data_IF_788587169326
#
_entry.id   IF_788587169326
#
_cell.length_a   1.000
_cell.length_b   1.000
_cell.length_c   1.000
_cell.angle_alpha   90.00
_cell.angle_beta   90.00
_cell.angle_gamma   90.00
#
_symmetry.space_group_name_H-M   'P 1'
#
loop_
_entity.id
_entity.type
_entity.pdbx_description
1 polymer ?
#
# COMPACT_ATOMS: atom_id res chain seq x y z
N UNK A 1 -26.54 -20.48 7.67
CA UNK A 1 -26.17 -20.01 6.65
C UNK A 1 -25.30 -18.47 7.31
N UNK A 2 -26.02 -18.16 8.15
CA UNK A 2 -25.32 -16.57 9.08
C UNK A 2 -24.07 -16.96 9.39
N UNK A 3 -23.23 -17.91 9.78
CA UNK A 3 -22.15 -18.24 9.77
C UNK A 3 -21.02 -18.16 8.68
N UNK A 4 -21.75 -18.13 7.37
CA UNK A 4 -20.70 -18.60 6.15
C UNK A 4 -20.59 -17.27 5.82
N UNK A 5 -21.76 -16.42 5.64
CA UNK A 5 -22.24 -14.98 5.60
C UNK A 5 -20.94 -14.02 6.50
N UNK A 6 -20.91 -14.30 8.13
CA UNK A 6 -19.99 -13.81 9.13
C UNK A 6 -18.78 -13.80 8.29
N UNK A 7 -18.01 -15.49 8.31
CA UNK A 7 -16.86 -15.18 7.24
C UNK A 7 -16.42 -15.06 5.83
N UNK A 8 -17.29 -14.66 5.12
CA UNK A 8 -17.21 -14.11 4.06
C UNK A 8 -16.91 -12.76 4.26
N UNK A 9 -17.92 -12.28 5.01
CA UNK A 9 -17.58 -10.53 5.32
C UNK A 9 -16.40 -10.26 5.71
N UNK A 10 -16.22 -10.93 7.05
CA UNK A 10 -14.48 -10.71 7.83
C UNK A 10 -13.37 -11.01 6.76
N UNK A 11 -13.74 -12.06 6.02
CA UNK A 11 -12.38 -12.00 4.78
C UNK A 11 -12.31 -11.10 3.78
N UNK A 12 -13.51 -10.63 3.58
CA UNK A 12 -13.67 -9.11 2.45
C UNK A 12 -12.83 -8.07 3.31
N UNK A 13 -13.56 -7.97 4.58
CA UNK A 13 -13.10 -7.01 5.08
C UNK A 13 -11.86 -6.59 5.33
N UNK A 14 -10.72 -7.48 6.14
CA UNK A 14 -9.46 -8.26 5.94
C UNK A 14 -8.56 -7.99 5.15
N UNK A 15 -9.21 -8.28 3.63
CA UNK A 15 -8.51 -8.07 2.31
C UNK A 15 -8.49 -6.74 2.01
N UNK A 16 -9.36 -5.90 2.31
CA UNK A 16 -9.29 -4.53 1.81
C UNK A 16 -8.59 -3.46 3.06
N UNK A 17 -8.74 -3.85 3.80
CA UNK A 17 -7.95 -3.73 4.92
C UNK A 17 -6.73 -4.04 5.18
N UNK A 18 -5.80 -5.08 4.67
CA UNK A 18 -4.82 -5.29 4.29
C UNK A 18 -3.97 -4.64 3.27
N UNK A 19 -4.98 -4.41 2.43
CA UNK A 19 -4.56 -3.45 1.30
C UNK A 19 -4.14 -2.09 0.91
N UNK A 20 -5.44 -1.83 1.90
CA UNK A 20 -5.11 -0.38 2.31
C UNK A 20 -3.88 -0.17 3.12
N UNK A 21 -3.83 -0.78 4.22
CA UNK A 21 -2.34 -0.78 4.96
C UNK A 21 -1.05 -0.64 4.87
N UNK A 22 -1.06 -2.02 3.31
CA UNK A 22 0.23 -1.61 2.53
C UNK A 22 0.05 -0.14 1.63
N UNK A 23 -1.00 -0.05 1.23
CA UNK A 23 -1.23 1.27 0.48
C UNK A 23 -0.55 2.33 1.21
N UNK A 24 -1.04 2.79 2.64
CA UNK A 24 -0.51 3.71 3.42
C UNK A 24 1.01 3.89 3.92
N UNK A 25 1.84 2.69 3.63
CA UNK A 25 3.49 2.94 3.73
C UNK A 25 3.69 3.19 2.98
N UNK A 26 3.06 3.06 1.80
CA UNK A 26 3.71 4.44 0.31
C UNK A 26 3.22 5.62 0.28
N UNK A 27 4.39 6.71 -0.27
CA UNK A 27 3.52 8.08 0.00
C UNK A 27 2.63 8.73 -1.02
N UNK A 28 1.99 6.97 -1.90
CA UNK A 28 1.48 7.43 -2.71
C UNK A 28 -0.29 8.26 -2.14
N UNK A 29 -0.59 7.82 -0.91
CA UNK A 29 -1.71 8.57 -0.12
C UNK A 29 -1.77 10.09 0.46
N UNK A 30 -0.35 10.14 0.85
CA UNK A 30 0.19 11.71 0.98
C UNK A 30 0.16 12.78 0.34
N UNK A 31 0.08 14.00 0.73
CA UNK A 31 -0.08 15.42 0.37
C UNK A 31 1.46 15.38 0.63
N UNK A 32 2.10 16.07 -0.28
CA UNK A 32 3.43 16.59 0.16
C UNK A 32 3.52 18.36 -0.18
N UNK A 33 3.62 19.33 -0.01
CA UNK A 33 4.29 20.91 -0.45
C UNK A 33 5.17 21.16 0.79
N UNK A 34 6.18 21.62 0.27
CA UNK A 34 6.94 22.53 1.14
C UNK A 34 9.00 22.05 0.52
N UNK A 35 9.56 23.04 1.76
CA UNK A 35 10.94 22.60 0.95
C UNK A 35 11.70 21.47 1.88
N UNK A 36 12.99 20.90 1.50
CA UNK A 36 13.63 19.50 1.91
C UNK A 36 14.49 20.32 2.92
N UNK A 37 14.13 20.49 4.31
CA UNK A 37 15.29 20.95 5.31
C UNK A 37 16.77 20.01 6.09
N UNK A 38 16.57 18.65 5.46
CA UNK A 38 17.47 18.28 5.93
C UNK A 38 16.88 16.66 5.49
N UNK A 39 18.28 15.44 5.22
CA UNK A 39 17.99 14.78 4.68
C UNK A 39 18.79 13.28 5.30
N UNK A 40 18.49 12.42 5.54
CA UNK A 40 19.13 11.08 6.49
C UNK A 40 19.11 9.79 6.13
N UNK A 41 19.74 9.15 5.96
CA UNK A 41 19.94 7.62 5.69
C UNK A 41 20.31 6.91 6.61
N UNK A 42 20.16 6.07 6.84
CA UNK A 42 19.46 5.16 7.95
C UNK A 42 19.95 3.43 7.19
N UNK A 43 20.86 3.16 7.22
CA UNK A 43 21.55 1.82 6.98
C UNK A 43 20.77 0.65 7.56
N UNK A 44 19.80 -0.34 6.91
CA UNK A 44 19.19 -1.32 7.84
C UNK A 44 20.39 -2.56 7.56
N UNK A 45 19.59 -4.03 7.78
CA UNK A 45 20.47 -4.88 7.98
C UNK A 45 21.35 -5.63 6.61
N UNK A 46 21.07 -5.17 6.01
CA UNK A 46 21.22 -4.91 4.39
C UNK A 46 21.89 -3.90 3.42
N UNK A 47 22.67 -3.05 3.72
CA UNK A 47 23.08 -1.86 3.54
C UNK A 47 22.72 -2.09 1.86
N UNK A 48 22.02 -0.93 1.29
CA UNK A 48 21.62 -0.19 -0.47
C UNK A 48 20.76 -0.85 -0.62
N UNK A 49 20.15 -1.90 0.01
CA UNK A 49 18.79 -2.68 -0.86
C UNK A 49 17.62 -2.36 0.51
N UNK A 50 17.80 -2.39 1.73
CA UNK A 50 16.51 -2.32 2.72
C UNK A 50 16.41 -0.47 3.56
N UNK A 51 17.77 0.28 2.70
CA UNK A 51 17.80 1.23 3.56
C UNK A 51 16.47 2.39 3.77
N UNK A 52 16.61 2.72 5.02
CA UNK A 52 15.58 4.19 5.25
C UNK A 52 15.88 4.99 4.43
N UNK A 53 15.11 5.75 4.01
CA UNK A 53 15.37 6.52 3.32
C UNK A 53 14.86 8.52 3.73
N UNK A 54 14.81 8.96 4.64
CA UNK A 54 14.14 10.08 5.55
C UNK A 54 14.49 11.60 4.70
N UNK A 55 13.64 12.38 4.59
CA UNK A 55 13.58 13.77 3.90
C UNK A 55 12.79 14.33 5.40
N UNK A 56 13.49 15.60 5.74
CA UNK A 56 12.99 16.66 6.76
C UNK A 56 11.83 17.35 5.37
N UNK A 57 10.64 17.57 5.80
CA UNK A 57 10.07 19.20 4.74
C UNK A 57 9.36 19.71 6.04
N UNK A 58 9.31 21.54 5.78
CA UNK A 58 8.80 22.25 6.14
C UNK A 58 7.12 21.85 7.05
N UNK A 59 6.71 21.46 5.97
CA UNK A 59 5.15 21.26 5.90
C UNK A 59 5.06 19.81 7.45
N UNK A 60 5.48 18.94 6.98
CA UNK A 60 5.22 17.78 7.24
C UNK A 60 6.51 16.80 8.23
N UNK A 61 7.39 17.51 8.33
CA UNK A 61 8.74 16.92 9.37
C UNK A 61 9.47 15.89 8.54
N UNK A 62 9.98 14.82 9.23
CA UNK A 62 10.41 13.75 8.91
C UNK A 62 9.54 12.71 8.35
N UNK A 63 10.14 12.13 6.65
CA UNK A 63 9.05 11.63 6.25
C UNK A 63 10.43 10.60 5.33
N UNK A 64 9.70 9.59 5.33
CA UNK A 64 10.34 8.21 4.38
C UNK A 64 9.85 8.13 3.08
N UNK A 65 10.82 8.66 2.24
CA UNK A 65 10.71 8.46 0.96
C UNK A 65 11.44 7.37 0.00
N UNK A 66 10.92 7.05 -1.08
CA UNK A 66 11.83 5.32 -2.06
C UNK A 66 13.02 6.37 -1.96
N UNK A 67 13.42 4.91 -2.05
CA UNK A 67 15.08 5.30 -2.20
C UNK A 67 15.72 5.33 -3.84
N UNK A 68 14.88 4.97 -4.67
CA UNK A 68 14.74 5.74 -6.12
C UNK A 68 14.28 6.85 -5.94
N UNK A 69 14.06 7.83 -5.43
CA UNK A 69 13.43 9.58 -5.47
C UNK A 69 14.83 10.25 -4.77
N UNK A 70 14.99 9.20 -3.71
CA UNK A 70 16.03 9.84 -2.67
C UNK A 70 17.50 10.55 -3.42
N UNK A 71 17.79 10.31 -4.19
CA UNK A 71 19.28 10.49 -4.64
C UNK A 71 18.83 11.93 -5.95
N UNK A 72 17.39 11.88 -5.91
CA UNK A 72 17.28 13.27 -7.07
C UNK A 72 16.22 14.57 -6.05
N UNK A 73 16.45 14.36 -4.60
CA UNK A 73 15.75 15.35 -3.85
C UNK A 73 17.03 16.15 -3.33
N UNK A 74 17.46 17.06 -3.47
CA UNK A 74 18.67 17.76 -2.24
C UNK A 74 17.73 18.63 -1.45
N UNK A 75 18.64 18.86 -0.55
CA UNK A 75 18.63 20.18 0.44
C UNK A 75 17.81 21.44 -0.20
N UNK A 76 17.02 22.19 0.13
CA UNK A 76 16.38 23.34 -0.14
C UNK A 76 15.44 23.45 -1.45
N UNK A 77 15.51 21.97 -2.16
CA UNK A 77 14.43 22.10 -3.17
C UNK A 77 13.03 21.83 -2.86
N UNK A 78 12.67 22.41 -3.53
CA UNK A 78 10.20 22.15 -2.82
C UNK A 78 9.89 21.05 -3.82
N UNK A 79 9.28 20.07 -2.80
CA UNK A 79 8.66 19.20 -3.07
C UNK A 79 7.53 19.26 -3.05
N UNK A 80 6.94 18.92 -4.20
CA UNK A 80 5.22 19.02 -4.42
C UNK A 80 4.70 17.58 -4.99
N UNK A 81 3.26 17.64 -4.41
CA UNK A 81 2.93 16.37 -4.43
C UNK A 81 1.39 16.27 -4.03
N UNK A 82 0.37 15.59 -5.47
CA UNK A 82 -0.78 15.77 -4.58
C UNK A 82 -1.58 14.43 -3.64
N UNK A 83 -2.36 14.55 -2.76
CA UNK A 83 -3.07 13.70 -2.50
C UNK A 83 -3.58 12.78 -3.42
N UNK A 84 -2.82 11.53 -3.42
CA UNK A 84 -3.50 10.35 -4.11
C UNK A 84 -2.58 10.23 -5.45
N UNK A 85 -1.83 11.28 -5.63
CA UNK A 85 -1.17 11.66 -7.11
C UNK A 85 -0.38 10.49 -7.11
N UNK A 86 0.91 9.93 -8.08
CA UNK A 86 1.52 9.02 -8.24
C UNK A 86 3.22 10.45 -8.61
N UNK A 87 2.67 11.17 -8.93
CA UNK A 87 3.57 11.78 -9.48
C UNK A 87 4.27 12.85 -8.56
N UNK A 88 5.67 12.62 -8.16
CA UNK A 88 5.88 14.04 -7.02
C UNK A 88 6.49 14.79 -7.74
N UNK A 89 6.89 16.01 -7.77
CA UNK A 89 7.03 17.12 -8.17
C UNK A 89 8.64 17.41 -7.50
N UNK A 90 9.88 17.52 -8.01
CA UNK A 90 10.36 18.41 -7.30
C UNK A 90 11.64 19.39 -8.29
N UNK A 91 11.64 20.47 -7.86
CA UNK A 91 11.31 21.73 -7.99
C UNK A 91 10.81 22.11 -9.78
N UNK A 92 11.43 21.55 -10.84
CA UNK A 92 11.01 21.07 -11.91
C UNK A 92 10.64 20.38 -12.50
N UNK A 93 11.30 19.24 -12.07
CA UNK A 93 11.26 17.73 -12.61
C UNK A 93 9.79 17.25 -11.81
N UNK A 94 9.69 16.43 -12.90
CA UNK A 94 8.07 15.13 -11.92
C UNK A 94 8.97 13.82 -12.37
N UNK A 95 8.73 13.25 -10.72
CA UNK A 95 9.20 11.64 -11.03
C UNK A 95 7.63 10.69 -10.65
N UNK A 96 7.88 9.90 -11.66
CA UNK A 96 6.66 8.97 -10.87
C UNK A 96 7.03 8.11 -9.82
N UNK A 97 6.11 8.30 -8.68
CA UNK A 97 6.16 7.11 -7.35
C UNK A 97 5.70 5.54 -8.46
N UNK A 98 6.36 4.63 -7.73
CA UNK A 98 6.05 3.52 -8.28
C UNK A 98 5.62 3.17 -6.72
N UNK A 99 4.45 1.79 -7.00
CA UNK A 99 3.85 1.10 -5.91
C UNK A 99 5.30 0.48 -5.35
N UNK A 100 5.05 0.20 -4.18
CA UNK A 100 6.26 -1.25 -3.58
C UNK A 100 5.90 -2.51 -4.02
N UNK A 101 6.87 -3.21 -4.24
CA UNK A 101 6.67 -4.58 -4.83
C UNK A 101 6.03 -5.70 -3.73
N UNK A 102 5.47 -5.30 -2.58
CA UNK A 102 4.61 -5.70 -1.28
C UNK A 102 3.08 -5.30 -1.87
N UNK A 103 2.98 -3.51 -2.61
CA UNK A 103 1.91 -3.48 -2.68
C UNK A 103 1.41 -4.19 -3.95
N UNK A 104 2.07 -4.17 -4.76
CA UNK A 104 1.52 -4.92 -6.17
C UNK A 104 1.61 -6.76 -6.29
N UNK A 105 1.96 -6.94 -5.55
CA UNK A 105 1.68 -8.01 -4.91
C UNK A 105 0.60 -8.48 -3.95
N UNK A 106 -0.14 -7.64 -2.95
CA UNK A 106 -0.87 -7.52 -2.03
C UNK A 106 -2.49 -7.46 -3.39
N UNK A 107 -1.86 -6.39 -4.42
CA UNK A 107 -2.98 -6.30 -4.89
C UNK A 107 -3.22 -7.16 -6.17
N UNK A 108 -2.85 -8.58 -6.35
CA UNK A 108 -2.86 -9.54 -7.18
C UNK A 108 -3.03 -10.58 -6.48
N UNK A 109 -2.76 -10.86 -5.03
CA UNK A 109 -2.95 -12.08 -3.75
C UNK A 109 -4.40 -11.61 -2.92
N UNK A 110 -4.64 -10.14 -2.84
CA UNK A 110 -5.74 -10.15 -1.85
C UNK A 110 -7.46 -10.67 -2.75
N UNK A 111 -7.65 -9.93 -4.39
CA UNK A 111 -8.61 -10.43 -4.91
C UNK A 111 -8.59 -12.20 -5.55
N UNK A 112 -7.48 -12.68 -5.56
CA UNK A 112 -7.29 -14.28 -5.65
C UNK A 112 -7.85 -15.02 -4.48
N UNK A 113 -7.11 -15.07 -3.25
CA UNK A 113 -7.42 -15.00 -2.19
C UNK A 113 -9.13 -15.05 -1.68
N UNK A 114 -9.65 -14.02 -2.48
CA UNK A 114 -11.34 -13.45 -1.75
C UNK A 114 -12.12 -13.97 -2.89
N UNK A 115 -11.54 -14.34 -4.25
CA UNK A 115 -12.28 -15.28 -5.00
C UNK A 115 -12.75 -16.55 -4.85
N UNK A 116 -11.27 -17.12 -4.05
CA UNK A 116 -11.94 -18.46 -3.92
C UNK A 116 -12.32 -19.02 -2.13
N UNK A 117 -12.02 -17.94 -1.27
CA UNK A 117 -13.19 -17.87 -0.51
C UNK A 117 -14.80 -17.91 -0.84
N UNK A 118 -15.11 -16.82 -1.76
CA UNK A 118 -16.54 -16.80 -2.26
C UNK A 118 -17.06 -17.69 -3.04
N UNK A 119 -16.34 -18.56 -3.70
CA UNK A 119 -16.52 -20.10 -4.74
C UNK A 119 -16.38 -21.19 -3.51
N UNK A 120 -15.78 -21.59 -2.67
CA UNK A 120 -15.76 -22.20 -1.87
C UNK A 120 -17.28 -22.09 -0.50
N UNK A 121 -17.30 -20.92 -0.54
CA UNK A 121 -18.48 -20.78 0.55
C UNK A 121 -19.85 -20.99 -0.81
N UNK A 122 -19.87 -20.96 -1.70
CA UNK A 122 -21.00 -21.04 -2.39
C UNK A 122 -21.33 -22.78 -2.80
N UNK A 123 -20.20 -23.05 -3.11
CA UNK A 123 -20.04 -25.05 -3.53
C UNK A 123 -20.67 -25.62 -1.59
N UNK A 124 -20.39 -24.89 -0.83
CA UNK A 124 -20.40 -25.50 0.80
C UNK A 124 -21.71 -25.33 1.03
N UNK A 125 -22.75 -23.85 0.67
CA UNK A 125 -24.01 -23.86 0.66
C UNK A 125 -24.77 -24.41 0.00
N UNK A 126 -24.76 -24.87 -1.67
CA UNK A 126 -25.02 -26.00 -2.87
C UNK A 126 -24.43 -27.12 -2.02
N UNK A 127 -23.86 -27.72 -1.58
CA UNK A 127 -24.24 -29.58 -0.83
C UNK A 127 -24.94 -29.46 0.30
N UNK A 128 -25.13 -28.44 1.30
CA UNK A 128 -25.59 -28.61 2.17
C UNK A 128 -27.15 -28.47 1.91
N UNK A 129 -27.28 -27.53 0.64
CA UNK A 129 -28.81 -27.72 0.34
C UNK A 129 -29.12 -28.98 -0.35
N UNK A 130 -27.88 -29.59 -0.90
CA UNK A 130 -28.36 -31.30 -1.52
C UNK A 130 -28.47 -32.30 -0.63
N UNK A 131 -27.83 -31.84 0.30
CA UNK A 131 -27.90 -32.98 1.60
C UNK A 131 -29.39 -33.16 2.05
N UNK A 132 -29.90 -31.66 2.33
CA UNK A 132 -30.84 -31.46 3.04
C UNK A 132 -32.34 -31.85 2.40
N UNK A 133 -31.80 -32.19 1.06
CA UNK A 133 -33.41 -32.72 0.49
C UNK A 133 -33.26 -34.39 -0.06
N UNK A 134 -32.28 -34.79 0.59
CA UNK A 134 -32.17 -36.33 0.36
C UNK A 134 -32.48 -36.89 1.58
N UNK A 135 -33.28 -36.26 3.06
CA UNK A 135 -33.45 -36.75 3.98
C UNK A 135 -35.18 -36.38 3.98
#
# INVERSE_FOLDING_TARGET
>A
MKYLITILGLAIFLAVFDAWCAARRSLIPYKLNGEVTAKELRPEKHPGEDDVCLIETTDHGWIHIDSTIYPLVSVGDNVTKKFGSRTLTVNDGSERLEWSQDVDGMLVVLPTTTAIAVVLTVLAARRRRGSARNQ
#
